data_IF_688878524558
#
_entry.id   IF_688878524558
#
_cell.length_a   1.000
_cell.length_b   1.000
_cell.length_c   1.000
_cell.angle_alpha   90.00
_cell.angle_beta   90.00
_cell.angle_gamma   90.00
#
_symmetry.space_group_name_H-M   'P 1'
#
loop_
_entity.id
_entity.type
_entity.pdbx_description
1 polymer ?
#
# COMPACT_ATOMS: atom_id res chain seq x y z
N UNK A 1 -21.31 -7.50 -9.49
CA UNK A 1 -20.40 -6.50 -9.80
C UNK A 1 -19.13 -6.75 -10.50
N UNK A 2 -19.03 -6.20 -11.94
CA UNK A 2 -18.33 -6.38 -12.99
C UNK A 2 -17.07 -6.31 -12.49
N UNK A 3 -16.24 -7.81 -13.58
CA UNK A 3 -14.97 -7.77 -13.55
C UNK A 3 -13.78 -6.30 -13.59
N UNK A 4 -14.47 -5.37 -14.34
CA UNK A 4 -14.25 -3.87 -14.39
C UNK A 4 -13.81 -2.83 -12.86
N UNK A 5 -14.47 -3.08 -11.95
CA UNK A 5 -14.55 -2.39 -10.95
C UNK A 5 -13.82 -3.17 -10.09
N UNK A 6 -13.22 -4.46 -9.63
CA UNK A 6 -12.38 -4.71 -8.85
C UNK A 6 -10.84 -4.23 -9.55
N UNK A 7 -10.57 -4.40 -10.79
CA UNK A 7 -8.92 -3.80 -11.55
C UNK A 7 -8.93 -2.40 -10.98
N UNK A 8 -10.19 -1.21 -10.59
CA UNK A 8 -10.16 0.48 -10.58
C UNK A 8 -9.56 -0.15 -9.08
N UNK A 9 -10.73 -0.35 -8.16
CA UNK A 9 -10.10 -0.30 -6.55
C UNK A 9 -8.63 -0.71 -6.68
N UNK A 10 -8.18 -1.61 -7.49
CA UNK A 10 -6.76 -2.12 -7.43
C UNK A 10 -5.85 -0.90 -7.60
N UNK A 11 -5.63 -0.62 -8.48
CA UNK A 11 -4.94 0.81 -9.38
C UNK A 11 -5.43 2.19 -8.31
N UNK A 12 -6.55 2.41 -7.86
CA UNK A 12 -6.81 3.87 -6.54
C UNK A 12 -6.24 3.22 -5.54
N UNK A 13 -6.17 1.97 -4.82
CA UNK A 13 -5.51 1.85 -3.93
C UNK A 13 -3.52 1.82 -3.59
N UNK A 14 -3.80 1.60 -4.85
CA UNK A 14 -2.13 1.45 -5.20
C UNK A 14 -1.56 2.48 -5.24
N UNK A 15 -2.64 3.91 -5.73
CA UNK A 15 -1.91 5.05 -6.41
C UNK A 15 -2.25 5.86 -4.59
N UNK A 16 -3.35 5.39 -4.28
CA UNK A 16 -3.34 5.41 -2.91
C UNK A 16 -2.07 4.94 -1.74
N UNK A 17 -1.50 4.18 -1.88
CA UNK A 17 -0.21 3.19 -0.97
C UNK A 17 1.00 4.74 -1.61
N UNK A 18 0.89 4.83 -2.98
CA UNK A 18 2.38 5.67 -3.70
C UNK A 18 2.33 7.05 -2.58
N UNK A 19 1.35 7.38 -2.95
CA UNK A 19 1.33 9.39 -2.53
C UNK A 19 1.40 9.03 -0.75
N UNK A 20 0.52 7.86 -0.09
CA UNK A 20 1.19 8.14 1.11
C UNK A 20 2.39 7.84 1.80
N UNK A 21 3.35 7.09 0.99
CA UNK A 21 4.77 7.04 1.35
C UNK A 21 5.38 8.19 0.92
N UNK A 22 5.08 9.15 -0.06
CA UNK A 22 5.88 10.33 -0.09
C UNK A 22 5.14 11.06 0.92
N UNK A 23 3.86 11.61 0.71
CA UNK A 23 3.30 12.01 2.04
C UNK A 23 4.51 12.03 3.69
N UNK A 24 4.74 10.46 4.02
CA UNK A 24 5.57 10.19 5.07
C UNK A 24 6.67 10.70 4.72
N UNK A 25 7.54 10.61 3.23
CA UNK A 25 9.05 10.70 3.52
C UNK A 25 9.14 12.11 3.06
N UNK A 26 8.17 12.99 2.47
CA UNK A 26 8.82 14.60 2.19
C UNK A 26 7.91 15.60 3.19
N UNK A 27 6.91 15.10 3.49
CA UNK A 27 5.81 16.02 4.45
C UNK A 27 6.24 15.72 6.22
N UNK A 28 5.90 14.39 6.31
CA UNK A 28 6.14 13.66 7.67
C UNK A 28 7.31 13.70 8.13
N UNK A 29 8.44 13.24 7.40
CA UNK A 29 9.91 13.26 8.15
C UNK A 29 10.50 14.33 8.67
N UNK A 30 10.63 15.36 7.59
CA UNK A 30 11.27 16.70 7.52
C UNK A 30 10.64 17.56 8.86
N UNK A 31 9.10 17.27 8.68
CA UNK A 31 8.28 17.92 10.10
C UNK A 31 8.67 17.61 11.17
N UNK A 32 9.78 16.77 11.68
CA UNK A 32 10.44 16.17 12.66
C UNK A 32 11.84 16.24 12.88
N UNK A 33 12.24 16.66 11.89
CA UNK A 33 13.42 17.29 11.97
C UNK A 33 13.80 18.41 12.97
N UNK A 34 14.87 17.94 13.97
CA UNK A 34 14.73 18.92 15.24
C UNK A 34 14.25 18.45 16.60
N UNK A 35 13.48 17.65 16.49
CA UNK A 35 12.67 16.96 17.69
C UNK A 35 13.33 15.94 18.74
N UNK A 36 13.76 15.84 19.60
CA UNK A 36 14.16 14.39 19.93
C UNK A 36 13.41 12.88 19.43
N UNK A 37 11.87 13.15 19.09
CA UNK A 37 11.61 12.05 18.86
C UNK A 37 11.46 11.80 16.83
N UNK A 38 12.52 12.58 16.89
CA UNK A 38 13.00 12.30 15.34
C UNK A 38 13.08 10.82 15.07
N UNK A 39 14.06 9.97 15.79
CA UNK A 39 13.98 8.47 15.64
C UNK A 39 13.10 7.44 15.93
N UNK A 40 12.24 7.73 16.81
CA UNK A 40 11.10 6.97 17.10
C UNK A 40 10.12 7.32 16.19
N UNK A 41 9.90 8.75 15.41
CA UNK A 41 8.92 8.45 14.21
C UNK A 41 9.38 8.05 12.99
N UNK A 42 10.72 8.28 12.94
CA UNK A 42 11.44 7.65 11.37
C UNK A 42 11.51 5.83 11.42
N UNK A 43 11.41 5.56 12.91
CA UNK A 43 11.40 3.77 12.94
C UNK A 43 9.97 3.42 12.71
N UNK A 44 9.23 4.35 13.22
CA UNK A 44 7.35 4.19 12.71
C UNK A 44 7.32 4.31 11.15
N UNK A 45 7.81 4.70 10.88
CA UNK A 45 7.46 5.46 9.45
C UNK A 45 7.96 4.50 8.85
N UNK A 46 9.10 3.97 8.94
CA UNK A 46 10.38 2.64 7.95
C UNK A 46 8.92 1.88 7.82
N UNK A 47 8.62 2.02 9.01
CA UNK A 47 7.57 0.10 9.63
C UNK A 47 6.35 0.29 8.80
N UNK A 48 6.06 1.49 8.97
CA UNK A 48 4.72 1.76 7.97
C UNK A 48 4.77 1.38 6.41
N UNK A 49 6.03 1.97 5.80
CA UNK A 49 6.60 1.89 4.64
C UNK A 49 6.63 0.57 4.31
N UNK A 50 7.30 0.28 5.16
CA UNK A 50 7.38 -1.72 4.75
C UNK A 50 6.36 -2.31 5.15
N UNK A 51 5.55 -2.12 5.81
CA UNK A 51 3.84 -2.56 5.83
C UNK A 51 2.88 -2.51 4.89
N UNK A 52 2.98 -0.86 4.27
CA UNK A 52 3.05 -0.93 2.80
C UNK A 52 3.09 -1.28 1.49
N UNK A 53 4.64 -1.71 1.42
CA UNK A 53 5.37 -2.79 0.38
C UNK A 53 4.94 -3.94 0.05
N UNK A 54 4.59 -4.51 1.33
CA UNK A 54 4.25 -5.41 1.80
C UNK A 54 2.22 -6.17 1.08
N UNK A 55 1.84 -4.77 1.58
CA UNK A 55 0.57 -4.28 1.40
C UNK A 55 0.62 -4.75 -0.59
N UNK A 56 1.82 -3.59 -0.76
CA UNK A 56 1.53 -3.56 -2.61
C UNK A 56 1.60 -5.12 -2.84
N UNK A 57 3.02 -5.49 -2.12
CA UNK A 57 3.21 -6.83 -2.86
C UNK A 57 2.53 -8.28 -3.01
N UNK A 58 1.42 -8.40 -2.07
CA UNK A 58 0.45 -8.97 -1.59
C UNK A 58 -1.08 -8.61 -2.41
N UNK A 59 -0.96 -7.48 -3.32
CA UNK A 59 -1.79 -6.85 -4.11
C UNK A 59 -1.41 -7.18 -5.54
N UNK A 60 -0.11 -7.09 -6.08
CA UNK A 60 0.25 -7.31 -6.94
C UNK A 60 0.11 -8.77 -7.21
N UNK A 61 0.49 -9.89 -6.52
CA UNK A 61 0.37 -11.28 -6.34
C UNK A 61 -1.06 -11.64 -6.68
N UNK A 62 -1.78 -11.03 -5.64
CA UNK A 62 -3.37 -11.19 -5.72
C UNK A 62 -3.83 -10.70 -7.37
N UNK A 63 -3.87 -9.82 -7.80
CA UNK A 63 -4.10 -9.60 -9.29
C UNK A 63 -3.47 -10.58 -10.47
N UNK A 64 -2.02 -11.11 -9.79
CA UNK A 64 -1.09 -12.21 -11.15
C UNK A 64 -1.74 -13.39 -11.03
N UNK A 65 -2.37 -13.76 -9.97
CA UNK A 65 -3.47 -15.34 -9.44
C UNK A 65 -4.16 -15.09 -10.93
N UNK A 66 -4.44 -15.84 -11.65
CA UNK A 66 -5.77 -15.67 -11.99
C UNK A 66 -6.72 -16.15 -11.58
N UNK A 67 -7.96 -15.39 -10.94
CA UNK A 67 -9.24 -16.14 -10.70
C UNK A 67 -9.30 -17.19 -11.48
N UNK A 68 -9.00 -18.09 -10.87
CA UNK A 68 -9.29 -19.52 -11.84
C UNK A 68 -11.32 -19.42 -11.62
N UNK A 69 -11.87 -19.01 -13.06
CA UNK A 69 -13.44 -19.74 -12.87
C UNK A 69 -13.12 -21.41 -12.69
N UNK A 70 -14.07 -21.40 -12.17
CA UNK A 70 -15.15 -22.70 -12.05
C UNK A 70 -14.11 -23.24 -10.87
N UNK A 71 -15.38 -23.88 -9.95
CA UNK A 71 -16.77 -24.34 -10.27
C UNK A 71 -17.86 -23.83 -9.30
N UNK A 72 -18.84 -23.21 -10.11
CA UNK A 72 -20.42 -23.75 -9.25
C UNK A 72 -20.33 -24.81 -10.01
N UNK A 73 -20.17 -25.93 -8.92
CA UNK A 73 -20.57 -27.33 -9.24
C UNK A 73 -21.95 -27.89 -8.36
N UNK A 74 -23.21 -28.04 -8.83
CA UNK A 74 -23.72 -28.59 -8.62
C UNK A 74 -24.33 -28.42 -6.94
#
# INVERSE_FOLDING_TARGET
MSKYGAKIFWVISLILTFILMGYLWFFFLPQFEGKVEYQSMRIIVLFVILMLIAAAGAQIVLLRRPSRPEEFGN
#
